data_IF_775610339610
#
_entry.id   IF_775610339610
#
_cell.length_a   1.000
_cell.length_b   1.000
_cell.length_c   1.000
_cell.angle_alpha   90.00
_cell.angle_beta   90.00
_cell.angle_gamma   90.00
#
_symmetry.space_group_name_H-M   'P 1'
#
loop_
_entity.id
_entity.type
_entity.pdbx_description
1 polymer ?
#
# COMPACT_ATOMS: atom_id res chain seq x y z
N UNK A 1 -8.07 0.62 2.07
CA UNK A 1 -7.15 -0.54 2.78
C UNK A 1 -8.60 -1.94 2.84
N UNK A 2 -9.13 -2.61 2.16
CA UNK A 2 -10.00 -3.49 2.21
C UNK A 2 -9.81 -4.61 3.46
N UNK A 3 -10.16 -4.74 4.80
CA UNK A 3 -10.05 -5.77 5.58
C UNK A 3 -10.84 -7.05 5.62
N UNK A 4 -9.96 -8.16 4.62
CA UNK A 4 -10.83 -9.51 4.24
C UNK A 4 -10.60 -10.14 5.63
N UNK A 5 -11.07 -10.69 6.35
CA UNK A 5 -10.96 -11.61 7.74
C UNK A 5 -11.32 -13.03 6.88
N UNK A 6 -10.72 -13.94 7.57
CA UNK A 6 -10.86 -15.28 7.18
C UNK A 6 -12.37 -16.21 8.08
N UNK A 7 -12.50 -16.84 7.32
CA UNK A 7 -14.04 -17.81 8.38
C UNK A 7 -13.09 -17.72 9.63
N UNK A 8 -12.07 -17.81 10.03
CA UNK A 8 -11.46 -18.07 11.43
C UNK A 8 -11.61 -16.53 12.24
N UNK A 9 -11.90 -15.51 11.54
CA UNK A 9 -11.48 -14.38 12.06
C UNK A 9 -10.17 -13.68 11.98
N UNK A 10 -9.17 -14.28 12.31
CA UNK A 10 -7.70 -14.06 11.26
C UNK A 10 -7.57 -13.23 10.11
N UNK A 11 -6.34 -12.12 10.01
CA UNK A 11 -6.15 -11.42 9.19
C UNK A 11 -5.97 -12.39 7.95
N UNK A 12 -6.14 -11.79 6.84
CA UNK A 12 -5.94 -12.24 5.13
C UNK A 12 -4.83 -11.76 4.90
N UNK A 13 -3.73 -12.61 4.00
CA UNK A 13 -2.52 -12.32 3.65
C UNK A 13 -2.72 -11.74 1.74
N UNK A 14 -2.44 -11.66 1.20
CA UNK A 14 -1.90 -11.54 -0.50
C UNK A 14 -1.60 -12.10 -1.04
N UNK A 15 -1.36 -13.54 -1.91
CA UNK A 15 -0.37 -14.24 -2.46
C UNK A 15 -1.06 -14.33 -3.67
N UNK A 16 0.59 -14.45 -4.17
CA UNK A 16 0.28 -14.91 -5.75
C UNK A 16 -0.21 -16.49 -6.33
N UNK A 17 -0.70 -17.24 -7.01
CA UNK A 17 -1.07 -18.10 -7.61
C UNK A 17 -0.19 -18.53 -8.63
N UNK A 18 0.35 -19.79 -8.61
CA UNK A 18 1.10 -20.30 -9.62
C UNK A 18 0.61 -21.56 -10.14
N UNK A 19 -0.72 -21.72 -9.98
CA UNK A 19 -1.54 -22.88 -10.41
C UNK A 19 -1.65 -22.50 -12.27
N UNK A 20 -1.56 -23.80 -12.73
CA UNK A 20 -2.04 -23.78 -14.27
C UNK A 20 -3.38 -23.01 -15.19
N UNK A 21 -4.11 -22.92 -13.96
CA UNK A 21 -5.80 -22.99 -14.51
C UNK A 21 -5.80 -21.06 -14.28
N UNK A 22 -4.78 -20.85 -13.11
CA UNK A 22 -5.13 -19.39 -12.46
C UNK A 22 -3.28 -18.35 -12.31
N UNK A 23 -3.10 -18.70 -13.19
CA UNK A 23 -1.59 -18.28 -13.18
C UNK A 23 -1.02 -16.69 -13.13
N UNK A 24 -0.38 -16.06 -12.12
CA UNK A 24 -0.25 -14.73 -11.47
C UNK A 24 -1.37 -13.93 -10.95
N UNK A 25 -2.78 -14.40 -11.04
CA UNK A 25 -3.49 -13.74 -9.84
C UNK A 25 -3.02 -13.73 -8.64
N UNK A 26 -3.54 -12.95 -7.69
CA UNK A 26 -3.86 -12.39 -6.79
C UNK A 26 -4.88 -13.13 -5.74
N UNK A 27 -4.76 -13.63 -4.54
CA UNK A 27 -5.80 -14.26 -3.55
C UNK A 27 -5.27 -13.79 -2.25
N UNK A 28 -6.34 -13.97 -1.46
CA UNK A 28 -6.62 -13.83 -0.09
C UNK A 28 -6.38 -14.93 0.41
N UNK A 29 -5.07 -15.19 1.77
CA UNK A 29 -4.80 -16.39 2.42
C UNK A 29 -4.97 -16.33 3.93
N UNK A 30 -5.35 -17.29 4.54
CA UNK A 30 -5.18 -17.24 5.99
C UNK A 30 -3.91 -16.78 6.50
N UNK A 31 -3.50 -15.91 7.43
CA UNK A 31 -2.16 -15.61 7.86
C UNK A 31 -2.17 -17.13 9.11
N UNK A 32 -3.20 -17.96 9.47
CA UNK A 32 -2.65 -19.01 10.75
C UNK A 32 -2.32 -20.06 9.63
N UNK A 33 -1.28 -21.00 9.60
CA UNK A 33 -0.55 -22.17 8.78
C UNK A 33 -1.33 -23.50 9.93
N UNK A 34 -2.31 -23.99 9.25
CA UNK A 34 -1.95 -25.74 9.65
C UNK A 34 -3.69 -25.80 9.15
N UNK A 35 -4.23 -26.87 9.64
CA UNK A 35 -5.03 -27.72 8.78
C UNK A 35 -6.74 -26.85 9.31
N UNK A 36 -6.49 -25.84 9.86
CA UNK A 36 -7.79 -25.20 10.84
C UNK A 36 -8.29 -24.05 10.11
N UNK A 37 -7.68 -23.27 9.25
CA UNK A 37 -8.55 -22.22 7.90
C UNK A 37 -8.14 -22.53 6.96
N UNK A 38 -8.65 -22.99 6.10
CA UNK A 38 -8.27 -23.00 4.21
C UNK A 38 -8.87 -22.12 3.68
N UNK A 39 -9.09 -20.98 4.18
CA UNK A 39 -9.80 -19.69 2.86
C UNK A 39 -8.71 -19.25 2.26
N UNK A 40 -9.31 -19.12 0.99
CA UNK A 40 -8.89 -18.83 -0.13
C UNK A 40 -9.92 -18.12 -0.95
N UNK A 41 -9.54 -16.21 -1.11
CA UNK A 41 -11.15 -15.50 -1.32
C UNK A 41 -9.81 -14.99 -2.71
N UNK A 42 -10.33 -14.88 -4.07
CA UNK A 42 -10.17 -13.86 -5.10
C UNK A 42 -9.76 -12.77 -4.91
N UNK A 43 -8.92 -11.85 -5.03
CA UNK A 43 -8.79 -10.21 -5.58
C UNK A 43 -9.10 -10.26 -6.82
N UNK A 44 -10.42 -9.00 -6.58
CA UNK A 44 -11.24 -8.62 -7.53
C UNK A 44 -10.19 -7.58 -8.25
N UNK A 45 -11.23 -6.61 -9.83
CA UNK A 45 -10.10 -5.60 -10.13
C UNK A 45 -10.49 -4.50 -9.29
N UNK A 46 -11.87 -4.31 -8.52
CA UNK A 46 -12.25 -3.02 -7.36
C UNK A 46 -10.84 -2.79 -6.70
N UNK A 47 -10.57 -4.32 -5.96
CA UNK A 47 -9.87 -4.57 -4.85
C UNK A 47 -8.50 -3.85 -5.20
N UNK A 48 -8.07 -4.19 -6.19
CA UNK A 48 -6.49 -3.74 -6.68
C UNK A 48 -6.21 -2.42 -7.15
N UNK A 49 -7.85 -1.79 -7.62
CA UNK A 49 -7.73 -0.24 -7.95
C UNK A 49 -7.85 0.24 -6.93
N UNK A 50 -8.37 -0.02 -5.90
CA UNK A 50 -8.93 0.72 -4.68
C UNK A 50 -7.17 0.51 -3.91
N UNK A 51 -6.61 -0.26 -3.75
CA UNK A 51 -5.28 -0.68 -3.04
C UNK A 51 -4.10 0.17 -3.71
N UNK A 52 -4.28 0.78 -5.32
CA UNK A 52 -3.51 1.35 -5.99
C UNK A 52 -3.86 2.55 -5.95
N UNK A 53 -4.83 2.97 -5.98
CA UNK A 53 -5.64 4.74 -5.73
C UNK A 53 -4.53 4.78 -4.52
N UNK A 54 -4.84 4.24 -3.33
CA UNK A 54 -4.27 4.06 -1.92
C UNK A 54 -3.00 4.73 -1.60
N UNK A 55 -1.97 3.86 -2.75
CA UNK A 55 -0.95 4.06 -2.66
C UNK A 55 -0.53 5.45 -3.28
N UNK A 56 -1.36 5.67 -4.46
CA UNK A 56 -0.91 6.72 -5.44
C UNK A 56 -1.06 8.11 -4.39
N UNK A 57 -2.22 8.30 -3.86
CA UNK A 57 -2.86 9.35 -2.24
C UNK A 57 -1.61 9.14 -1.87
N UNK A 58 -1.27 8.02 -0.94
CA UNK A 58 0.15 8.03 -0.10
C UNK A 58 1.08 8.79 -0.35
N UNK A 59 1.60 8.03 -1.75
CA UNK A 59 2.99 8.97 -2.60
C UNK A 59 3.07 10.47 -2.59
N UNK A 60 1.37 10.72 -3.36
CA UNK A 60 1.32 11.97 -3.52
C UNK A 60 1.17 13.42 -2.70
N UNK A 61 0.76 12.71 -1.25
CA UNK A 61 1.03 13.13 0.05
C UNK A 61 2.62 13.59 0.40
N UNK A 62 2.95 12.53 0.59
CA UNK A 62 4.72 12.50 0.43
C UNK A 62 5.31 13.36 -0.23
N UNK A 63 4.70 13.88 -1.35
CA UNK A 63 5.61 14.89 -2.58
C UNK A 63 4.86 16.00 -2.16
N UNK A 64 4.44 15.83 -1.92
CA UNK A 64 3.44 17.34 -1.29
C UNK A 64 4.41 18.02 -0.27
N UNK A 65 4.47 17.26 1.33
CA UNK A 65 5.17 17.46 2.39
C UNK A 65 6.73 17.98 1.93
N UNK A 66 7.16 16.56 0.65
CA UNK A 66 8.81 17.00 0.52
C UNK A 66 9.05 18.74 -0.57
N UNK A 67 7.73 18.79 -1.15
CA UNK A 67 7.51 19.96 -1.87
C UNK A 67 7.77 21.13 -1.08
N UNK A 68 6.99 21.04 0.05
CA UNK A 68 6.64 22.13 1.23
C UNK A 68 8.19 22.22 1.75
N UNK A 69 9.44 21.08 2.22
CA UNK A 69 9.80 21.22 3.16
C UNK A 69 11.21 21.69 2.35
N UNK A 70 11.09 21.28 1.04
CA UNK A 70 11.95 22.08 0.31
C UNK A 70 11.89 23.68 -0.19
N UNK A 71 10.76 23.81 -0.43
CA UNK A 71 10.71 25.52 0.02
C UNK A 71 10.90 26.17 1.09
N UNK A 72 10.71 25.41 2.12
CA UNK A 72 11.26 25.91 3.19
C UNK A 72 12.36 26.10 3.40
N UNK A 73 13.11 25.05 2.70
CA UNK A 73 14.65 24.72 3.05
C UNK A 73 15.53 26.14 1.95
N UNK A 74 14.42 26.41 0.64
CA UNK A 74 15.12 27.46 0.13
C UNK A 74 14.47 28.91 0.97
N UNK A 75 13.33 29.29 0.86
CA UNK A 75 13.35 30.51 2.01
C UNK A 75 14.91 30.74 3.14
N UNK A 76 14.73 30.07 3.64
CA UNK A 76 15.85 29.49 4.79
C UNK A 76 16.91 30.07 4.41
N UNK A 77 17.51 29.20 3.41
CA UNK A 77 19.16 29.50 2.20
C UNK A 77 19.13 30.57 2.38
N UNK A 78 18.08 31.42 1.24
CA UNK A 78 18.42 32.62 0.91
C UNK A 78 18.01 33.06 1.86
N UNK A 79 17.79 33.32 2.68
CA UNK A 79 17.23 34.56 3.95
C UNK A 79 18.57 34.54 4.37
N UNK A 80 19.65 33.73 4.99
CA UNK A 80 20.33 33.56 5.48
C UNK A 80 21.77 34.09 4.53
N UNK A 81 21.89 34.07 3.41
CA UNK A 81 22.74 34.55 2.73
C UNK A 81 22.21 35.68 1.99
N UNK A 82 21.08 36.36 2.27
CA UNK A 82 20.60 38.02 2.30
C UNK A 82 21.09 38.90 3.36
N UNK A 83 21.05 38.30 4.67
CA UNK A 83 21.71 38.67 6.12
C UNK A 83 23.12 38.59 6.18
N UNK A 84 23.95 37.72 5.26
CA UNK A 84 25.47 37.42 5.26
C UNK A 84 25.93 38.20 4.74
N UNK A 85 25.27 38.99 3.49
CA UNK A 85 25.72 40.15 2.97
C UNK A 85 25.38 41.82 3.12
#
# INVERSE_FOLDING_TARGET
MIDIKCNCGATTVIRTSYSKRNPGKLYYACTVKGPLCKFIGWVNDYDQDCDFMAFRMKHEEQNRKLKLYLVISWVFFVSVLIYKV
#
